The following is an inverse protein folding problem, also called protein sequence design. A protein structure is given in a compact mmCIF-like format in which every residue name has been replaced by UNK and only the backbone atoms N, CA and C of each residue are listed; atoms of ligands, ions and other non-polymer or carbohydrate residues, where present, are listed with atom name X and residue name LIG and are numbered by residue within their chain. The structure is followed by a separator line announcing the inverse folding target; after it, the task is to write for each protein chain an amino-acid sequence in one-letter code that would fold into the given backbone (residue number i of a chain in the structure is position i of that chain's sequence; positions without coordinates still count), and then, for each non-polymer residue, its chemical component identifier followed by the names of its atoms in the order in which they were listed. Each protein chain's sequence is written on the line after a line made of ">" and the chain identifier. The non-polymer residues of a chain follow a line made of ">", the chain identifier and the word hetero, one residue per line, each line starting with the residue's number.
data_IF_703868009646
#
_entry.id   IF_703868009646
#
_cell.length_a   1.000
_cell.length_b   1.000
_cell.length_c   1.000
_cell.angle_alpha   90.00
_cell.angle_beta   90.00
_cell.angle_gamma   90.00
#
_symmetry.space_group_name_H-M   'P 1'
#
loop_
_entity.id
_entity.type
_entity.pdbx_description
1 polymer ?
#
# COMPACT_ATOMS: atom_id res chain seq x y z
N UNK A 1 -67.36 17.94 -63.12
CA UNK A 1 -65.67 17.93 -62.95
C UNK A 1 -65.12 17.33 -62.23
N UNK A 2 -64.01 16.13 -62.73
CA UNK A 2 -63.89 15.23 -61.70
C UNK A 2 -62.35 15.52 -61.32
N UNK A 3 -61.54 14.98 -60.43
CA UNK A 3 -60.63 14.69 -60.12
C UNK A 3 -60.20 14.05 -58.50
N UNK A 4 -60.38 12.65 -58.07
CA UNK A 4 -59.69 12.23 -56.76
C UNK A 4 -59.21 12.05 -57.07
N UNK A 5 -57.73 12.41 -56.35
CA UNK A 5 -56.09 11.85 -56.60
C UNK A 5 -55.88 10.99 -55.52
N UNK A 6 -55.72 9.89 -55.43
CA UNK A 6 -55.06 8.90 -54.60
C UNK A 6 -53.91 9.42 -54.25
N UNK A 7 -53.21 9.61 -52.79
CA UNK A 7 -52.06 9.34 -52.32
C UNK A 7 -52.03 8.47 -51.55
N UNK A 8 -51.29 7.29 -51.33
CA UNK A 8 -51.06 6.85 -49.89
C UNK A 8 -49.52 7.12 -49.40
N UNK A 9 -49.84 7.21 -47.89
CA UNK A 9 -48.57 7.51 -47.10
C UNK A 9 -48.67 6.62 -45.73
N UNK A 10 -47.77 5.90 -45.27
CA UNK A 10 -47.76 4.70 -44.23
C UNK A 10 -48.15 5.16 -43.20
N UNK A 11 -48.89 3.87 -42.42
CA UNK A 11 -48.79 4.17 -40.65
C UNK A 11 -47.40 3.67 -40.19
N UNK A 12 -46.82 4.38 -39.98
CA UNK A 12 -46.01 4.53 -38.66
C UNK A 12 -46.32 4.54 -37.34
N UNK A 13 -46.71 3.75 -36.43
CA UNK A 13 -46.88 4.31 -35.14
C UNK A 13 -46.18 5.08 -34.10
N UNK A 14 -45.79 6.00 -33.87
CA UNK A 14 -45.07 7.36 -33.06
C UNK A 14 -44.54 6.35 -31.94
N UNK A 15 -43.04 6.13 -32.45
CA UNK A 15 -42.47 6.00 -31.19
C UNK A 15 -42.33 6.93 -29.85
N UNK A 16 -43.18 6.08 -28.68
CA UNK A 16 -43.18 6.75 -27.31
C UNK A 16 -41.89 6.71 -26.76
N UNK A 17 -41.50 8.06 -26.79
CA UNK A 17 -40.18 8.10 -26.01
C UNK A 17 -40.09 8.17 -24.49
N UNK A 18 -39.60 6.86 -24.31
CA UNK A 18 -39.90 6.10 -22.77
C UNK A 18 -38.25 7.12 -22.28
N UNK A 19 -38.15 8.52 -21.44
CA UNK A 19 -37.30 8.79 -20.95
C UNK A 19 -36.65 7.90 -20.28
N UNK A 20 -35.06 7.91 -20.08
CA UNK A 20 -34.16 6.77 -19.77
C UNK A 20 -34.86 7.21 -18.30
N UNK A 21 -35.01 6.16 -17.64
CA UNK A 21 -35.01 6.00 -16.06
C UNK A 21 -33.92 5.49 -15.26
N UNK A 22 -33.58 6.88 -14.37
CA UNK A 22 -32.76 6.87 -13.56
C UNK A 22 -31.85 5.53 -13.39
N UNK A 23 -31.24 5.17 -13.58
CA UNK A 23 -30.12 4.10 -13.85
C UNK A 23 -30.03 4.21 -12.48
N UNK A 24 -30.58 2.94 -11.45
CA UNK A 24 -30.52 2.39 -10.54
C UNK A 24 -28.88 1.77 -10.15
N UNK A 25 -28.06 2.25 -9.72
CA UNK A 25 -27.35 2.00 -9.36
C UNK A 25 -26.61 0.66 -8.97
N UNK A 26 -26.85 -0.33 -9.85
CA UNK A 26 -26.45 -1.67 -9.78
C UNK A 26 -25.35 -2.10 -8.70
N UNK A 27 -25.71 -2.58 -7.27
CA UNK A 27 -24.77 -2.69 -6.65
C UNK A 27 -23.99 -3.94 -7.38
N UNK A 28 -22.72 -3.59 -6.91
CA UNK A 28 -21.63 -5.25 -7.32
C UNK A 28 -22.25 -6.13 -6.71
N UNK A 29 -22.26 -7.43 -7.45
CA UNK A 29 -22.23 -8.89 -6.33
C UNK A 29 -21.00 -9.39 -6.19
N UNK A 30 -20.91 -10.00 -5.22
CA UNK A 30 -19.71 -11.03 -4.84
C UNK A 30 -18.94 -11.27 -5.47
N UNK A 31 -19.29 -11.93 -6.66
CA UNK A 31 -19.27 -13.03 -6.97
C UNK A 31 -18.10 -11.82 -8.66
N UNK A 32 -18.89 -10.96 -8.68
CA UNK A 32 -18.42 -9.46 -9.91
C UNK A 32 -16.90 -8.95 -8.95
N UNK A 33 -16.79 -9.09 -7.56
CA UNK A 33 -15.88 -8.73 -6.91
C UNK A 33 -15.25 -9.10 -6.72
N UNK A 34 -15.01 -10.50 -6.90
CA UNK A 34 -14.20 -11.69 -6.31
C UNK A 34 -13.20 -11.25 -8.11
N UNK A 35 -14.03 -11.57 -9.45
CA UNK A 35 -13.51 -11.64 -10.43
C UNK A 35 -12.78 -10.61 -11.14
N UNK A 36 -13.00 -9.28 -10.37
CA UNK A 36 -12.63 -7.80 -11.16
C UNK A 36 -11.34 -7.87 -10.21
N UNK A 37 -11.21 -7.94 -8.88
CA UNK A 37 -10.59 -7.21 -8.20
C UNK A 37 -9.68 -8.33 -6.82
N UNK A 38 -9.80 -9.24 -7.04
CA UNK A 38 -9.18 -10.70 -6.13
C UNK A 38 -8.54 -11.38 -6.94
N UNK A 39 -7.47 -11.12 -7.01
CA UNK A 39 -5.85 -11.74 -7.25
C UNK A 39 -5.73 -13.02 -6.43
N UNK A 40 -5.47 -13.78 -7.03
CA UNK A 40 -4.77 -15.44 -6.01
C UNK A 40 -3.17 -14.46 -5.91
N UNK A 41 -2.52 -14.81 -4.52
CA UNK A 41 -1.89 -13.93 -3.65
C UNK A 41 -1.48 -15.54 -2.53
N UNK A 42 -0.37 -16.07 -2.79
CA UNK A 42 0.00 -16.77 -1.52
C UNK A 42 0.74 -15.66 -0.61
N UNK A 43 -0.36 -15.66 0.82
CA UNK A 43 -0.04 -14.93 1.95
C UNK A 43 1.07 -15.49 2.52
N UNK A 44 0.75 -16.81 2.65
CA UNK A 44 2.35 -17.20 3.44
C UNK A 44 3.37 -17.37 3.25
N UNK A 45 3.94 -17.15 1.64
CA UNK A 45 4.80 -17.00 1.06
C UNK A 45 4.96 -15.31 0.96
N UNK A 46 4.22 -14.71 0.73
CA UNK A 46 4.45 -12.79 1.35
C UNK A 46 5.06 -12.86 2.64
N UNK A 47 4.26 -13.61 3.36
CA UNK A 47 4.84 -13.16 5.19
C UNK A 47 5.87 -13.68 5.67
N UNK A 48 6.53 -14.83 4.95
CA UNK A 48 8.18 -15.46 4.61
C UNK A 48 9.26 -14.74 3.98
N UNK A 49 8.38 -13.49 2.90
CA UNK A 49 9.28 -12.54 2.07
C UNK A 49 9.53 -12.02 2.84
N UNK A 50 8.42 -11.53 3.17
CA UNK A 50 8.46 -10.30 4.39
C UNK A 50 9.39 -10.08 5.25
N UNK A 51 9.65 -11.07 5.87
CA UNK A 51 10.18 -11.67 7.62
C UNK A 51 12.00 -11.55 6.63
N UNK A 52 12.21 -12.23 5.45
CA UNK A 52 13.35 -12.41 5.02
C UNK A 52 14.05 -10.55 4.48
N UNK A 53 12.72 -10.36 3.88
CA UNK A 53 13.50 -8.84 3.45
C UNK A 53 13.69 -8.08 4.95
N UNK A 54 12.71 -7.89 6.01
CA UNK A 54 13.24 -7.40 7.41
C UNK A 54 14.44 -7.99 7.82
N UNK A 55 14.85 -9.28 7.89
CA UNK A 55 15.96 -9.89 8.70
C UNK A 55 17.04 -9.20 7.96
N UNK A 56 17.03 -9.62 6.67
CA UNK A 56 18.64 -8.72 5.92
C UNK A 56 18.88 -7.36 5.87
N UNK A 57 17.46 -6.79 6.00
CA UNK A 57 17.59 -5.33 6.48
C UNK A 57 18.15 -4.88 7.89
N UNK A 58 17.87 -5.73 8.90
CA UNK A 58 18.32 -5.52 9.69
C UNK A 58 19.86 -6.36 10.47
N UNK A 59 20.28 -7.35 9.57
CA UNK A 59 21.37 -7.84 9.59
C UNK A 59 22.40 -6.95 8.80
N UNK A 60 21.97 -6.08 7.76
CA UNK A 60 22.73 -5.28 7.22
C UNK A 60 23.25 -4.26 8.00
N UNK A 61 21.91 -3.49 8.64
CA UNK A 61 21.83 -2.40 9.92
C UNK A 61 23.00 -2.80 10.59
N UNK A 62 22.69 -3.86 11.34
CA UNK A 62 24.03 -4.49 12.56
C UNK A 62 25.34 -4.82 12.16
N UNK A 63 25.68 -5.38 11.14
CA UNK A 63 26.55 -5.24 10.56
C UNK A 63 27.31 -4.25 10.25
N UNK A 64 26.78 -3.06 9.40
CA UNK A 64 27.36 -1.95 9.20
C UNK A 64 27.47 -1.26 10.66
N UNK A 65 26.83 -0.98 11.85
CA UNK A 65 26.80 -0.81 13.34
C UNK A 65 27.94 -1.52 13.78
N UNK A 66 28.45 -2.32 13.78
CA UNK A 66 28.96 -3.46 14.11
C UNK A 66 30.49 -2.92 13.34
N UNK A 67 30.58 -2.71 12.12
CA UNK A 67 31.98 -2.79 11.87
C UNK A 67 32.55 -1.02 12.00
N UNK A 68 31.44 -0.38 12.42
CA UNK A 68 32.24 1.27 12.72
C UNK A 68 32.16 1.09 14.45
N UNK A 69 31.19 0.46 15.24
CA UNK A 69 31.94 0.08 16.62
C UNK A 69 34.02 -0.58 16.81
N UNK A 70 33.76 -1.52 15.85
CA UNK A 70 35.00 -1.90 15.62
C UNK A 70 36.26 -0.91 15.38
N UNK A 71 36.01 -0.64 14.27
CA UNK A 71 36.92 0.64 13.74
C UNK A 71 37.38 1.91 15.49
N UNK A 72 36.15 2.39 15.98
CA UNK A 72 36.64 3.16 17.22
C UNK A 72 37.20 2.06 18.21
N UNK A 73 36.95 0.43 18.46
CA UNK A 73 37.62 -0.04 19.86
C UNK A 73 38.97 -0.06 18.83
N UNK A 74 39.51 -0.30 17.53
CA UNK A 74 40.90 -0.85 17.65
C UNK A 74 41.74 0.70 17.70
N UNK A 75 41.29 2.03 17.69
CA UNK A 75 42.07 3.41 18.37
C UNK A 75 41.94 3.46 19.76
N UNK A 76 40.99 3.27 20.37
CA UNK A 76 40.69 2.86 22.17
C UNK A 76 39.67 2.29 22.80
N UNK A 77 40.13 1.08 23.74
CA UNK A 77 39.41 0.41 24.22
C UNK A 77 37.98 1.31 24.68
N UNK A 78 38.51 2.05 25.35
CA UNK A 78 37.12 2.84 26.02
C UNK A 78 36.18 3.41 25.05
N UNK A 79 36.86 3.55 24.26
CA UNK A 79 35.88 4.34 22.79
C UNK A 79 34.57 3.63 22.22
N UNK A 80 35.67 2.80 22.23
CA UNK A 80 35.06 1.02 21.82
C UNK A 80 33.59 0.95 22.22
N UNK A 81 33.94 0.41 24.08
CA UNK A 81 32.90 -0.04 24.59
C UNK A 81 31.49 1.36 24.56
N UNK A 82 31.86 2.76 24.73
CA UNK A 82 30.83 3.60 23.89
C UNK A 82 30.36 3.76 23.02
N UNK A 83 31.13 3.01 22.25
CA UNK A 83 30.74 3.73 20.51
C UNK A 83 29.33 1.89 20.83
N UNK A 84 29.43 0.98 21.25
CA UNK A 84 28.92 -0.44 21.07
C UNK A 84 27.55 -0.17 21.86
N UNK A 85 27.72 0.73 22.82
CA UNK A 85 26.62 1.29 23.27
C UNK A 85 25.52 2.10 22.76
N UNK A 86 26.12 3.05 21.99
CA UNK A 86 25.48 3.87 20.48
C UNK A 86 25.14 3.13 19.45
N UNK A 87 25.71 2.20 19.72
CA UNK A 87 25.26 1.36 18.17
C UNK A 87 24.40 0.38 18.36
N UNK A 88 23.83 -0.23 19.41
CA UNK A 88 22.98 -0.92 19.89
C UNK A 88 21.70 -0.42 20.03
N UNK A 89 21.56 1.04 20.47
CA UNK A 89 20.73 1.96 21.01
C UNK A 89 20.23 2.88 19.55
N UNK A 90 21.18 2.94 18.20
CA UNK A 90 20.86 3.16 17.25
C UNK A 90 20.21 2.56 16.78
N UNK A 91 20.74 1.02 16.80
CA UNK A 91 19.58 -0.30 16.11
C UNK A 91 18.12 -0.40 16.83
N UNK A 92 18.20 0.08 17.61
CA UNK A 92 16.82 -0.05 18.53
C UNK A 92 16.02 1.05 18.09
N UNK A 93 15.92 2.00 18.03
CA UNK A 93 15.67 3.35 17.64
C UNK A 93 15.33 3.50 16.18
N UNK A 94 16.62 3.28 15.51
CA UNK A 94 16.41 3.32 13.59
C UNK A 94 15.76 2.17 12.88
N UNK A 95 15.63 0.86 13.45
CA UNK A 95 16.02 -0.20 12.73
C UNK A 95 14.67 -1.20 13.38
N UNK A 96 14.41 -1.45 14.69
CA UNK A 96 13.77 -2.28 15.47
C UNK A 96 12.50 -1.59 15.80
N UNK A 97 12.28 -0.06 16.25
CA UNK A 97 11.05 0.81 16.22
C UNK A 97 10.34 0.69 15.37
N UNK A 98 10.83 1.30 14.47
CA UNK A 98 10.53 1.66 13.14
C UNK A 98 9.49 0.35 12.35
N UNK A 99 10.07 -0.79 12.62
CA UNK A 99 9.93 -1.78 11.88
C UNK A 99 8.56 -2.88 12.87
N UNK A 100 8.57 -2.47 14.25
CA UNK A 100 7.66 -3.01 15.19
C UNK A 100 6.18 -2.27 15.16
N UNK A 101 6.50 -1.17 14.68
CA UNK A 101 5.51 0.16 14.09
C UNK A 101 4.90 -0.42 13.21
N UNK A 102 5.66 -0.68 12.15
CA UNK A 102 5.14 -0.47 10.77
C UNK A 102 4.05 -2.19 10.62
N UNK A 103 4.82 -3.34 11.44
CA UNK A 103 4.06 -4.58 11.74
C UNK A 103 3.39 -4.89 12.67
N UNK A 104 2.92 -3.95 13.70
CA UNK A 104 1.33 -3.87 14.64
C UNK A 104 0.54 -3.30 13.91
N UNK A 105 0.58 -2.21 12.97
CA UNK A 105 -0.31 -1.44 12.05
C UNK A 105 -1.49 -2.42 11.82
N UNK A 106 -2.90 -2.12 11.75
CA UNK A 106 -3.26 -2.83 11.30
C UNK A 106 -3.56 -2.50 9.66
N UNK A 107 -4.53 -4.03 8.83
CA UNK A 107 -4.54 -3.95 7.55
C UNK A 107 -6.02 -4.13 7.32
N UNK A 108 -6.36 -3.84 5.81
CA UNK A 108 -7.27 -4.11 4.84
C UNK A 108 -7.36 -5.42 5.00
N UNK A 109 -8.57 -6.58 4.87
CA UNK A 109 -8.85 -7.21 4.40
C UNK A 109 -9.55 -7.30 2.67
N UNK A 110 -9.11 -6.96 2.01
CA UNK A 110 -9.86 -7.00 0.61
C UNK A 110 -9.39 -8.03 -0.78
N UNK A 111 -8.89 -9.18 -0.29
CA UNK A 111 -9.05 -9.99 -1.20
C UNK A 111 -9.55 -11.53 -0.44
N UNK A 112 -11.03 -11.43 -0.75
CA UNK A 112 -12.02 -12.13 -0.44
C UNK A 112 -12.68 -12.66 -1.47
N UNK A 113 -13.10 -14.17 -1.01
CA UNK A 113 -14.21 -15.06 -1.75
C UNK A 113 -15.26 -14.83 -0.78
N UNK A 114 -16.07 -15.59 -2.00
CA UNK A 114 -17.54 -15.37 -1.11
C UNK A 114 -17.93 -15.78 -0.23
N UNK A 115 -17.34 -16.74 -0.04
CA UNK A 115 -17.44 -17.49 1.90
C UNK A 115 -16.99 -16.68 3.14
N UNK A 116 -15.71 -15.60 3.02
CA UNK A 116 -15.08 -15.29 3.67
C UNK A 116 -15.23 -13.31 3.62
N UNK A 117 -16.24 -12.97 2.97
CA UNK A 117 -16.87 -11.79 2.65
C UNK A 117 -16.95 -11.10 3.54
N UNK A 118 -18.29 -11.52 4.86
CA UNK A 118 -19.06 -11.31 5.73
C UNK A 118 -17.62 -11.18 6.64
N UNK A 119 -16.61 -11.93 7.07
CA UNK A 119 -15.92 -11.60 7.74
C UNK A 119 -14.98 -11.43 7.87
N UNK A 120 -14.69 -10.51 6.05
CA UNK A 120 -13.87 -9.33 6.05
C UNK A 120 -14.35 -7.88 6.10
N UNK A 121 -15.72 -7.95 6.22
CA UNK A 121 -16.88 -6.72 6.54
C UNK A 121 -16.84 -6.09 7.43
N UNK A 122 -16.66 -7.15 8.52
CA UNK A 122 -16.74 -6.94 9.94
C UNK A 122 -15.46 -6.62 10.57
N UNK A 123 -14.32 -7.23 10.00
CA UNK A 123 -12.63 -7.04 10.15
C UNK A 123 -12.38 -5.54 9.61
N UNK A 124 -13.00 -5.01 8.23
CA UNK A 124 -12.51 -3.56 7.99
C UNK A 124 -13.03 -2.51 8.72
N UNK A 125 -14.29 -3.07 9.10
CA UNK A 125 -15.23 -2.09 10.25
C UNK A 125 -14.87 -1.46 10.98
N UNK A 126 -14.09 -2.53 11.73
CA UNK A 126 -13.45 -2.51 12.74
C UNK A 126 -12.16 -1.74 12.29
N UNK A 127 -11.30 -1.90 11.68
CA UNK A 127 -9.91 -1.10 11.16
C UNK A 127 -9.99 -0.07 11.01
N UNK A 128 -11.16 0.47 10.47
CA UNK A 128 -11.64 1.53 10.03
C UNK A 128 -11.77 2.45 11.31
N UNK A 129 -12.59 1.84 12.18
CA UNK A 129 -12.95 2.53 13.35
C UNK A 129 -11.74 2.71 14.32
N UNK A 130 -10.86 1.72 14.44
CA UNK A 130 -9.72 1.87 15.11
C UNK A 130 -8.50 3.42 14.43
N UNK A 131 -8.69 3.61 13.05
CA UNK A 131 -8.08 4.24 12.50
C UNK A 131 -8.57 5.81 13.05
N UNK A 132 -10.05 6.12 12.72
CA UNK A 132 -10.19 7.36 13.00
C UNK A 132 -10.22 7.61 14.53
N UNK A 133 -10.04 6.79 15.47
CA UNK A 133 -9.93 6.97 16.99
C UNK A 133 -8.33 7.28 16.86
N UNK A 134 -7.80 6.40 16.60
CA UNK A 134 -5.76 7.06 16.51
C UNK A 134 -6.03 7.90 15.77
N UNK A 135 -6.29 8.93 14.81
CA UNK A 135 -6.33 10.06 14.34
C UNK A 135 -6.89 10.98 15.22
N UNK A 136 -7.93 10.96 15.94
CA UNK A 136 -8.75 11.91 16.71
C UNK A 136 -7.66 11.91 18.14
N UNK A 137 -7.45 10.88 18.64
CA UNK A 137 -6.34 10.87 19.90
C UNK A 137 -5.26 11.52 19.39
N UNK A 138 -4.37 11.21 17.87
CA UNK A 138 -3.36 11.83 17.66
C UNK A 138 -3.55 13.53 17.49
N UNK A 139 -4.73 13.97 16.55
CA UNK A 139 -5.07 15.54 16.60
C UNK A 139 -5.25 16.10 17.98
N UNK A 140 -5.39 15.55 19.14
CA UNK A 140 -6.02 16.21 20.20
C UNK A 140 -4.87 15.96 20.93
N UNK A 141 -3.70 15.03 20.93
CA UNK A 141 -2.68 14.78 21.98
C UNK A 141 -1.30 15.80 21.79
N UNK A 142 -1.29 15.99 20.35
CA UNK A 142 -0.45 16.53 19.48
C UNK A 142 -0.43 17.66 18.51
N UNK A 143 -0.19 19.42 19.65
CA UNK A 143 -0.73 20.07 18.85
C UNK A 143 0.75 20.70 17.76
N UNK A 144 0.34 21.42 16.53
CA UNK A 144 1.05 22.11 15.92
C UNK A 144 1.64 21.04 14.76
N UNK A 145 1.05 19.68 14.51
CA UNK A 145 2.05 18.76 13.26
C UNK A 145 1.16 19.49 12.30
N UNK A 146 -0.13 19.40 12.06
CA UNK A 146 -0.87 20.07 11.03
C UNK A 146 -1.41 19.07 9.65
N UNK A 147 -1.07 17.40 10.30
CA UNK A 147 -1.58 16.66 9.32
C UNK A 147 -2.88 16.42 9.34
N UNK A 148 -3.64 16.55 10.16
CA UNK A 148 -5.05 16.23 9.43
C UNK A 148 -6.04 18.22 9.30
N UNK A 149 -6.59 17.71 8.83
CA UNK A 149 -7.62 19.06 8.76
C UNK A 149 -8.36 18.73 10.19
N UNK A 150 -8.81 19.77 11.22
CA UNK A 150 -9.20 20.09 12.49
C UNK A 150 -10.47 19.68 12.24
N UNK A 151 -11.06 20.62 10.74
CA UNK A 151 -12.39 20.39 11.02
C UNK A 151 -13.40 19.23 10.74
N UNK A 152 -12.71 18.92 9.71
CA UNK A 152 -12.88 17.06 9.46
C UNK A 152 -12.34 16.09 10.60
N UNK A 153 -11.37 16.40 11.13
CA UNK A 153 -11.44 15.11 12.86
C UNK A 153 -12.23 15.63 13.85
N UNK A 154 -13.07 16.79 13.56
CA UNK A 154 -14.37 17.23 14.47
C UNK A 154 -15.05 15.99 14.14
N UNK A 155 -15.80 16.38 12.66
CA UNK A 155 -16.64 15.57 12.35
C UNK A 155 -16.35 14.10 12.48
N UNK A 156 -15.12 13.41 12.45
CA UNK A 156 -14.87 12.26 12.40
C UNK A 156 -15.14 11.97 14.14
N UNK A 157 -14.99 13.00 14.67
CA UNK A 157 -14.86 12.57 16.02
C UNK A 157 -16.57 12.48 16.44
N UNK A 158 -17.35 13.42 15.79
CA UNK A 158 -18.99 12.85 15.99
C UNK A 158 -19.09 11.77 15.47
N UNK A 159 -18.83 11.66 14.30
CA UNK A 159 -19.47 10.39 13.47
C UNK A 159 -18.95 9.02 14.10
N UNK A 160 -17.69 8.89 14.95
CA UNK A 160 -17.45 7.61 15.77
C UNK A 160 -18.13 7.72 17.13
N UNK A 161 -18.35 8.73 18.01
CA UNK A 161 -19.48 9.02 18.97
C UNK A 161 -20.97 8.56 18.73
N UNK A 162 -21.73 9.05 17.10
CA UNK A 162 -22.70 8.51 17.07
C UNK A 162 -22.63 6.93 16.47
N UNK A 163 -21.43 6.24 16.31
CA UNK A 163 -21.66 4.60 15.99
C UNK A 163 -21.96 4.82 13.92
N UNK A 164 -22.00 6.09 13.43
CA UNK A 164 -22.01 6.44 12.17
C UNK A 164 -21.45 6.46 11.14
N UNK A 165 -21.09 4.59 10.63
CA UNK A 165 -19.96 4.31 10.10
C UNK A 165 -19.90 4.98 8.60
N UNK A 166 -21.16 5.23 8.31
CA UNK A 166 -21.32 6.04 7.19
C UNK A 166 -20.54 7.19 6.82
N UNK A 167 -20.96 8.35 8.05
CA UNK A 167 -20.07 9.59 8.39
C UNK A 167 -18.49 9.00 8.37
N UNK A 168 -18.30 7.86 9.57
CA UNK A 168 -16.55 7.66 9.04
C UNK A 168 -15.99 7.73 8.00
N UNK A 169 -16.74 6.46 6.88
CA UNK A 169 -16.18 6.29 5.59
C UNK A 169 -16.28 7.60 4.41
N UNK A 170 -17.45 8.73 4.80
CA UNK A 170 -17.32 10.02 4.05
C UNK A 170 -16.04 11.24 4.63
N UNK A 171 -16.33 11.01 5.94
CA UNK A 171 -14.43 11.82 6.65
C UNK A 171 -13.29 11.55 5.96
N UNK A 172 -13.42 10.17 6.34
CA UNK A 172 -11.92 9.40 6.09
C UNK A 172 -11.82 9.71 4.83
N UNK A 173 -12.52 9.34 4.05
CA UNK A 173 -12.78 9.87 2.21
C UNK A 173 -11.96 11.27 2.09
N UNK A 174 -12.61 12.08 2.53
CA UNK A 174 -11.99 13.76 2.53
C UNK A 174 -10.86 14.05 3.09
N UNK A 175 -10.52 13.64 4.24
CA UNK A 175 -9.28 13.28 4.86
C UNK A 175 -7.74 12.83 3.86
N UNK A 176 -8.25 11.93 3.40
CA UNK A 176 -7.01 11.01 2.48
C UNK A 176 -7.13 12.43 0.93
N UNK A 177 -8.20 12.58 0.40
CA UNK A 177 -8.06 13.12 -0.85
C UNK A 177 -7.68 14.68 -0.49
N UNK A 178 -7.68 14.60 0.99
CA UNK A 178 -7.12 16.13 1.08
C UNK A 178 -5.35 16.56 2.05
N UNK A 179 -5.41 17.04 3.11
CA UNK A 179 -4.59 17.23 4.05
C UNK A 179 -3.96 15.94 4.61
N UNK A 180 -4.21 14.51 4.29
CA UNK A 180 -3.57 13.50 4.85
C UNK A 180 -2.62 13.09 3.57
N UNK A 181 -2.85 13.29 2.45
CA UNK A 181 -2.23 13.06 1.29
C UNK A 181 -1.08 14.39 0.80
N UNK A 182 -1.33 15.51 1.35
CA UNK A 182 -0.44 16.44 1.14
C UNK A 182 0.65 16.22 1.92
N UNK A 183 0.42 15.74 3.44
CA UNK A 183 1.29 15.70 4.26
C UNK A 183 2.29 14.75 4.41
N UNK A 184 1.52 13.40 3.40
CA UNK A 184 2.34 12.29 2.81
C UNK A 184 3.18 12.81 1.63
N UNK A 185 2.66 13.55 0.82
CA UNK A 185 4.33 14.16 -0.10
C UNK A 185 5.31 14.73 0.58
N UNK A 186 4.91 15.59 1.86
CA UNK A 186 6.10 16.53 1.78
C UNK A 186 6.75 15.35 3.06
N UNK A 187 6.37 14.42 3.64
CA UNK A 187 7.00 13.57 3.97
C UNK A 187 8.00 12.92 3.63
N UNK A 188 7.51 11.85 2.15
CA UNK A 188 7.73 11.85 0.67
C UNK A 188 9.27 12.64 0.40
N UNK A 189 8.97 13.77 0.08
CA UNK A 189 9.86 14.89 -0.07
C UNK A 189 10.94 15.06 0.97
N UNK A 190 10.87 15.27 2.11
CA UNK A 190 11.99 15.32 2.97
C UNK A 190 12.53 14.16 3.07
N UNK A 191 12.39 12.64 2.75
CA UNK A 191 12.93 11.91 3.32
C UNK A 191 13.22 11.45 1.55
N UNK A 192 12.68 11.99 0.40
CA UNK A 192 13.87 11.67 -0.29
C UNK A 192 15.17 12.98 -0.75
N UNK A 193 14.80 13.95 -0.15
CA UNK A 193 15.70 14.88 0.38
C UNK A 193 17.23 14.34 0.92
N UNK A 194 16.73 14.28 2.12
CA UNK A 194 17.26 13.41 3.27
C UNK A 194 18.55 12.31 2.49
N UNK A 195 17.66 11.35 1.74
CA UNK A 195 18.68 10.44 1.13
C UNK A 195 19.04 11.11 0.13
N UNK A 196 19.16 12.01 -0.65
CA UNK A 196 19.78 12.29 -1.66
C UNK A 196 21.04 13.03 -0.84
N UNK A 197 21.09 13.98 0.20
CA UNK A 197 22.25 14.82 0.76
C UNK A 197 22.90 13.35 1.78
N UNK A 198 22.39 12.94 2.30
CA UNK A 198 23.12 11.57 2.59
C UNK A 198 24.41 11.04 1.96
N UNK A 199 23.85 10.43 0.56
CA UNK A 199 24.18 10.00 -0.01
C UNK A 199 25.33 11.01 -0.88
N UNK A 200 25.10 12.16 -1.16
CA UNK A 200 26.39 13.22 -1.37
C UNK A 200 27.52 13.36 -0.43
N UNK A 201 26.97 13.62 0.68
CA UNK A 201 28.03 13.55 1.86
C UNK A 201 28.63 12.46 2.15
N UNK A 202 28.06 10.59 2.13
CA UNK A 202 29.17 9.79 2.31
C UNK A 202 29.48 9.47 1.56
N UNK A 203 30.88 9.14 2.41
CA UNK A 203 32.26 8.67 1.53
C UNK A 203 32.44 7.36 1.97
N UNK A 204 31.90 6.77 2.09
CA UNK A 204 31.64 4.99 2.08
C UNK A 204 30.15 4.38 1.70
N UNK A 205 30.30 3.49 0.97
CA UNK A 205 29.18 3.09 -0.22
C UNK A 205 28.19 2.01 1.08
N UNK A 206 29.26 1.32 2.19
CA UNK A 206 28.48 1.10 2.84
C UNK A 206 27.24 2.05 4.11
N UNK A 207 28.03 3.46 4.21
CA UNK A 207 27.16 4.11 5.25
C UNK A 207 26.17 5.42 4.33
N UNK A 208 26.35 4.76 2.99
CA UNK A 208 25.41 5.59 1.59
C UNK A 208 24.36 4.18 2.39
N UNK A 209 24.13 2.88 1.97
CA UNK A 209 23.72 2.19 2.09
C UNK A 209 22.97 1.82 3.40
N UNK A 210 22.98 2.02 4.47
CA UNK A 210 22.80 1.83 5.71
C UNK A 210 21.99 3.41 5.86
N UNK A 211 22.22 4.48 5.15
CA UNK A 211 21.42 5.55 5.71
C UNK A 211 19.83 5.81 4.45
N UNK A 212 20.23 5.39 3.46
CA UNK A 212 18.98 5.10 2.05
C UNK A 212 18.35 4.06 2.99
N UNK A 213 18.70 2.64 3.68
CA UNK A 213 17.79 1.68 3.99
C UNK A 213 17.18 2.36 5.57
N UNK A 214 17.48 3.69 6.42
CA UNK A 214 16.95 4.09 7.78
C UNK A 214 16.23 4.85 7.12
N UNK A 215 16.40 5.76 6.06
CA UNK A 215 15.63 7.11 5.53
C UNK A 215 14.60 6.21 5.20
N UNK A 216 14.06 5.11 4.03
CA UNK A 216 12.97 4.58 3.49
C UNK A 216 12.30 3.86 4.47
N UNK A 217 12.95 2.78 5.56
CA UNK A 217 12.54 2.26 6.82
C UNK A 217 11.74 3.64 7.65
N UNK A 218 11.91 4.48 8.19
CA UNK A 218 11.40 5.62 8.63
C UNK A 218 10.22 6.43 7.83
N UNK A 219 10.27 6.83 6.59
CA UNK A 219 9.59 6.90 5.53
C UNK A 219 8.39 6.12 5.56
N UNK A 220 8.32 4.69 5.36
CA UNK A 220 7.33 3.94 5.83
C UNK A 220 6.77 4.05 6.72
N UNK A 221 7.68 3.96 7.51
CA UNK A 221 6.58 3.75 9.28
C UNK A 221 5.85 5.09 9.07
N UNK A 222 6.49 6.34 8.85
CA UNK A 222 5.76 7.59 8.82
C UNK A 222 4.41 7.61 8.28
N UNK A 223 4.35 7.29 6.92
CA UNK A 223 3.02 7.24 6.23
C UNK A 223 2.26 6.15 6.50
N UNK A 224 2.34 5.15 6.83
CA UNK A 224 1.98 3.76 7.80
C UNK A 224 0.84 5.04 8.27
N UNK A 225 2.04 5.24 9.77
CA UNK A 225 1.03 5.99 10.98
C UNK A 225 0.51 7.51 10.49
N UNK A 226 0.42 8.37 9.39
CA UNK A 226 -0.59 9.00 9.12
C UNK A 226 -1.22 8.48 8.23
N UNK A 227 -1.52 7.27 7.41
CA UNK A 227 -2.45 6.86 7.19
C UNK A 227 -3.37 6.18 8.07
N UNK A 228 -2.88 5.94 9.31
CA UNK A 228 -3.40 4.84 10.43
C UNK A 228 -3.68 3.43 10.29
N UNK A 229 -2.90 3.11 8.97
CA UNK A 229 -3.34 1.28 8.79
C UNK A 229 -2.45 0.77 7.88
N UNK A 230 -1.41 -0.10 7.76
CA UNK A 230 -0.13 -0.63 7.10
C UNK A 230 -0.99 -1.09 5.30
N UNK A 231 -0.23 -1.29 4.69
CA UNK A 231 -0.50 -2.15 3.22
C UNK A 231 -0.47 -3.65 3.62
N UNK A 232 -0.98 -4.63 2.84
CA UNK A 232 -1.46 -5.81 3.28
C UNK A 232 0.43 -6.57 3.42
N UNK A 233 0.71 -7.86 3.63
CA UNK A 233 1.46 -8.42 4.02
C UNK A 233 2.41 -8.41 2.06
N UNK A 234 1.22 -8.93 1.47
CA UNK A 234 1.79 -8.85 -0.12
C UNK A 234 2.29 -7.70 -1.07
N UNK A 235 1.79 -6.38 -0.46
CA UNK A 235 2.03 -5.04 -0.82
C UNK A 235 3.54 -4.69 0.00
N UNK A 236 3.02 -5.06 1.30
CA UNK A 236 4.65 -4.86 2.23
C UNK A 236 5.76 -5.26 1.68
N UNK A 237 5.76 -6.52 1.14
CA UNK A 237 7.00 -8.01 1.13
C UNK A 237 7.49 -6.77 -0.65
N UNK A 238 6.99 -6.41 -0.99
CA UNK A 238 7.07 -5.71 -2.13
C UNK A 238 7.67 -4.01 -2.43
N UNK A 239 7.25 -3.33 -1.10
CA UNK A 239 8.08 -2.37 -0.38
C UNK A 239 9.26 -2.69 0.01
N UNK A 240 9.21 -3.94 0.67
CA UNK A 240 10.71 -3.86 1.39
C UNK A 240 11.42 -4.48 0.66
N UNK A 241 11.69 -5.37 -0.47
CA UNK A 241 11.79 -6.04 -1.14
C UNK A 241 12.62 -4.78 -2.47
N UNK A 242 11.93 -3.48 -2.38
CA UNK A 242 12.21 -2.30 -3.07
C UNK A 242 13.58 -1.42 -2.11
N UNK A 243 12.83 -1.14 -1.03
CA UNK A 243 14.17 -1.29 0.10
C UNK A 243 15.26 -1.94 0.01
N UNK A 244 15.18 -3.26 0.05
CA UNK A 244 16.77 -4.16 0.14
C UNK A 244 17.53 -3.87 -1.11
N UNK A 245 16.52 -3.89 -2.33
CA UNK A 245 17.12 -3.51 -3.56
C UNK A 245 17.78 -1.94 -3.64
N UNK A 246 17.08 -0.87 -3.31
CA UNK A 246 17.99 0.69 -3.20
C UNK A 246 18.92 1.17 -2.49
N UNK A 247 18.82 0.06 -1.25
CA UNK A 247 20.24 -0.19 0.00
C UNK A 247 21.19 -0.53 -0.84
N UNK A 248 20.86 -2.13 -1.40
CA UNK A 248 22.69 -2.48 -2.24
C UNK A 248 22.41 -2.11 -3.61
N UNK A 249 21.49 -0.94 -4.54
CA UNK A 249 22.47 -0.44 -5.41
C UNK A 249 23.09 0.84 -4.84
N UNK A 250 22.56 1.07 -4.06
CA UNK A 250 23.75 2.44 -2.88
C UNK A 250 24.98 1.67 -2.34
N UNK A 251 24.98 0.72 -2.37
CA UNK A 251 26.15 0.02 -1.24
C UNK A 251 27.38 -0.60 -2.66
N UNK A 252 26.86 -0.28 -4.00
CA UNK A 252 27.78 -0.14 -5.01
C UNK A 252 27.69 -1.91 -5.95
N UNK A 253 26.57 -2.21 -5.26
CA UNK A 253 26.21 -3.66 -6.47
C UNK A 253 25.61 -3.89 -7.61
N UNK A 254 25.35 -2.46 -8.00
CA UNK A 254 24.20 -2.12 -8.57
C UNK A 254 24.77 -2.08 -10.17
N UNK A 255 26.34 -2.86 -10.48
CA UNK A 255 26.53 -3.13 -11.41
C UNK A 255 26.56 -4.06 -12.59
N UNK A 256 25.88 -5.01 -11.94
CA UNK A 256 25.53 -6.60 -12.51
C UNK A 256 23.82 -6.31 -12.52
N UNK A 257 24.28 -5.67 -13.97
CA UNK A 257 22.81 -5.83 -15.05
C UNK A 257 21.42 -5.49 -14.75
N UNK A 258 21.32 -4.67 -13.86
CA UNK A 258 19.82 -4.25 -12.84
C UNK A 258 19.37 -2.69 -13.86
N UNK A 259 19.83 -2.41 -14.99
CA UNK A 259 19.62 -1.48 -16.07
C UNK A 259 18.21 -1.53 -16.45
N UNK A 260 17.63 -3.18 -16.65
CA UNK A 260 16.28 -3.43 -17.39
C UNK A 260 15.15 -3.46 -16.36
N UNK A 261 15.40 -3.51 -15.19
CA UNK A 261 14.39 -4.00 -14.08
C UNK A 261 14.29 -2.71 -13.38
N UNK A 262 15.07 -1.96 -13.32
CA UNK A 262 14.89 -0.58 -12.69
C UNK A 262 14.38 0.47 -13.77
N UNK A 263 14.52 0.20 -14.72
CA UNK A 263 13.61 0.57 -16.08
C UNK A 263 12.13 0.47 -16.25
N UNK A 264 11.91 -0.65 -16.02
CA UNK A 264 10.20 -1.40 -15.63
C UNK A 264 9.82 -1.07 -14.92
N UNK A 265 10.37 -1.09 -13.78
CA UNK A 265 9.88 -1.07 -12.47
C UNK A 265 9.12 0.86 -12.17
N UNK A 266 10.46 1.66 -12.82
CA UNK A 266 10.40 2.99 -12.77
C UNK A 266 9.35 3.34 -13.94
N UNK A 267 9.05 2.75 -14.72
CA UNK A 267 8.47 2.88 -16.55
C UNK A 267 6.97 3.27 -16.06
N UNK A 268 6.40 1.89 -15.34
CA UNK A 268 5.09 1.63 -14.85
C UNK A 268 5.05 2.53 -13.78
N UNK A 269 5.51 2.84 -12.63
CA UNK A 269 5.52 4.33 -12.16
C UNK A 269 5.35 5.47 -12.89
N UNK A 270 6.35 5.78 -13.85
CA UNK A 270 6.16 7.34 -14.22
C UNK A 270 4.95 7.09 -15.24
N UNK A 271 4.38 6.15 -15.89
CA UNK A 271 3.04 5.78 -16.33
C UNK A 271 2.34 6.37 -15.68
N UNK A 272 2.10 6.77 -14.49
CA UNK A 272 0.84 7.18 -13.64
C UNK A 272 0.98 8.16 -12.84
N UNK A 273 1.95 9.17 -13.12
CA UNK A 273 2.46 10.23 -12.44
C UNK A 273 3.41 11.17 -13.83
N UNK A 274 2.74 12.53 -14.46
CA UNK A 274 3.54 12.75 -15.18
C UNK A 274 4.75 13.51 -14.92
N UNK A 275 4.70 14.07 -13.77
CA UNK A 275 5.98 14.90 -12.91
C UNK A 275 7.19 13.86 -12.74
N UNK A 276 6.89 12.96 -12.83
CA UNK A 276 8.07 11.88 -12.39
C UNK A 276 9.51 11.53 -13.72
N UNK A 277 8.16 11.91 -15.05
CA UNK A 277 9.49 11.81 -16.39
C UNK A 277 10.71 12.42 -16.56
N UNK A 278 10.26 13.63 -16.37
CA UNK A 278 11.77 14.51 -16.31
C UNK A 278 12.89 14.48 -15.37
N UNK A 279 12.53 14.05 -14.02
CA UNK A 279 13.40 13.69 -13.47
C UNK A 279 14.44 12.80 -13.50
N UNK A 280 13.65 11.46 -14.75
CA UNK A 280 14.11 9.79 -14.85
C UNK A 280 15.36 10.35 -16.21
N UNK A 281 15.21 11.44 -16.86
CA UNK A 281 16.06 11.51 -17.78
C UNK A 281 17.58 11.82 -17.74
N UNK A 282 17.05 12.69 -16.21
CA UNK A 282 18.59 12.81 -15.76
C UNK A 282 19.24 11.67 -14.89
N UNK A 283 19.21 10.77 -14.82
CA UNK A 283 19.69 9.64 -14.01
C UNK A 283 20.61 8.73 -14.69
N UNK A 284 20.80 9.05 -15.96
CA UNK A 284 22.16 8.42 -16.71
C UNK A 284 23.51 8.59 -16.67
N UNK A 285 23.58 9.86 -16.05
CA UNK A 285 25.69 10.28 -16.05
C UNK A 285 25.74 10.76 -15.14
N UNK A 286 26.36 10.16 -14.12
CA UNK A 286 27.32 9.57 -13.22
C UNK A 286 27.28 10.26 -12.01
N UNK A 287 27.31 11.77 -11.96
CA UNK A 287 27.11 12.78 -11.83
C UNK A 287 25.64 12.73 -9.95
N UNK A 288 24.71 11.52 -10.03
CA UNK A 288 23.61 11.28 -9.68
C UNK A 288 23.33 10.24 -8.81
N UNK A 289 24.48 9.70 -8.09
CA UNK A 289 24.08 9.06 -7.10
C UNK A 289 23.80 9.56 -5.98
N UNK A 290 23.39 10.45 -5.29
CA UNK A 290 22.56 11.57 -4.41
C UNK A 290 21.02 11.40 -5.13
N UNK A 291 20.76 11.75 -6.76
CA UNK A 291 19.86 12.27 -7.19
C UNK A 291 19.14 10.77 -7.24
N UNK A 292 19.73 9.99 -7.44
CA UNK A 292 19.38 8.51 -7.84
C UNK A 292 18.76 7.58 -6.53
N UNK A 293 19.72 7.80 -5.70
CA UNK A 293 18.72 7.64 -4.13
C UNK A 293 17.67 7.98 -3.40
N UNK A 294 17.79 9.26 -3.88
CA UNK A 294 16.60 10.67 -3.20
C UNK A 294 15.50 10.15 -4.38
N UNK A 295 15.38 9.91 -5.62
CA UNK A 295 14.47 9.48 -6.36
C UNK A 295 13.67 8.01 -6.00
N UNK A 296 14.46 6.92 -6.02
CA UNK A 296 14.28 5.83 -5.75
C UNK A 296 13.39 5.43 -4.31
N UNK A 297 13.98 6.77 -3.61
CA UNK A 297 13.31 6.85 -1.95
C UNK A 297 11.40 7.33 -2.33
N UNK A 298 12.12 8.31 -3.48
CA UNK A 298 10.66 9.17 -3.53
C UNK A 298 9.56 7.97 -4.25
N UNK A 299 9.71 6.99 -5.11
CA UNK A 299 9.19 5.97 -5.51
C UNK A 299 8.88 5.21 -4.72
N UNK A 300 9.44 4.86 -3.79
CA UNK A 300 9.10 3.90 -2.78
C UNK A 300 7.72 4.35 -2.00
N UNK A 301 7.83 5.48 -1.54
CA UNK A 301 6.81 6.35 -0.94
C UNK A 301 5.79 6.91 -1.41
N UNK A 302 5.82 6.86 -3.03
CA UNK A 302 4.83 6.71 -3.56
C UNK A 302 3.88 5.60 -3.92
N UNK A 303 4.78 4.40 -3.69
CA UNK A 303 4.11 3.09 -3.92
C UNK A 303 3.61 3.28 -2.90
N UNK A 304 4.16 3.35 -1.68
CA UNK A 304 3.37 2.94 -0.06
C UNK A 304 1.96 3.60 -0.28
N UNK A 305 1.92 4.76 -0.70
CA UNK A 305 0.70 5.62 -0.88
C UNK A 305 -0.38 5.16 -1.75
N UNK A 306 0.09 4.60 -2.63
CA UNK A 306 -0.53 4.19 -3.76
C UNK A 306 -1.16 2.77 -3.35
N UNK A 307 -0.32 1.88 -2.91
CA UNK A 307 -0.96 0.30 -1.86
C UNK A 307 -1.46 0.88 -0.84
N UNK A 308 -1.98 1.91 -0.09
CA UNK A 308 -2.83 2.00 1.12
C UNK A 308 -3.86 2.92 0.43
N UNK A 309 -4.04 3.73 -0.26
CA UNK A 309 -4.99 4.37 -1.27
C UNK A 309 -6.04 3.13 -1.90
N UNK A 310 -4.97 2.09 -2.45
CA UNK A 310 -5.87 0.88 -3.59
C UNK A 310 -6.95 0.07 -2.67
N UNK A 311 -5.98 -0.01 -1.69
CA UNK A 311 -6.66 -0.82 -0.05
C UNK A 311 -8.02 -0.31 0.20
N UNK A 312 -7.54 1.26 1.13
CA UNK A 312 -9.29 1.20 1.22
C UNK A 312 -10.04 1.90 0.78
N UNK A 313 -9.87 1.80 -1.13
CA UNK A 313 -10.52 2.50 -1.77
C UNK A 313 -12.01 0.80 -2.35
N UNK A 314 -10.64 -0.39 -2.40
CA UNK A 314 -11.24 -1.45 -2.53
C UNK A 314 -11.81 -2.31 -1.76
N UNK A 315 -11.91 -1.72 0.21
CA UNK A 315 -12.61 -2.00 1.44
C UNK A 315 -13.72 -1.46 1.24
N UNK A 316 -13.81 -0.13 0.58
CA UNK A 316 -15.27 0.91 0.42
C UNK A 316 -16.23 0.12 -0.77
N UNK A 317 -15.46 -0.49 -1.55
CA UNK A 317 -15.39 -1.26 -2.61
C UNK A 317 -16.62 -2.30 -2.06
N UNK A 318 -15.92 -3.39 -1.64
CA UNK A 318 -16.45 -4.60 -0.85
C UNK A 318 -17.50 -4.16 0.02
N UNK A 319 -17.61 -2.94 1.03
CA UNK A 319 -18.74 -2.63 1.76
C UNK A 319 -19.92 -2.56 1.06
N UNK A 320 -20.12 -1.80 -0.59
CA UNK A 320 -21.11 -1.74 -0.79
C UNK A 320 -21.55 -2.79 -2.11
N UNK A 321 -20.83 -4.10 -1.63
CA UNK A 321 -21.05 -5.40 -2.28
C UNK A 321 -22.35 -6.04 -1.77
N UNK A 322 -23.25 -6.22 -2.71
CA UNK A 322 -24.34 -7.12 -2.02
C UNK A 322 -24.22 -8.82 -1.50
N UNK A 323 -24.60 -9.25 -0.18
CA UNK A 323 -23.67 -10.53 -0.31
C UNK A 323 -25.16 -11.32 -0.42
N UNK A 324 -25.33 -11.62 -1.44
CA UNK A 324 -27.22 -12.83 -2.16
C UNK A 324 -27.09 -13.57 -1.29
N UNK A 325 -26.47 -14.22 -0.51
CA UNK A 325 -25.85 -15.71 0.16
C UNK A 325 -25.75 -15.61 1.68
N UNK A 326 -26.63 -16.11 2.95
CA UNK A 326 -26.11 -16.60 3.76
C UNK A 326 -24.89 -17.20 3.95
N UNK A 327 -23.70 -16.44 4.31
CA UNK A 327 -22.35 -17.56 4.67
C UNK A 327 -22.89 -18.95 5.53
N UNK A 328 -24.38 -19.38 5.36
CA UNK A 328 -24.42 -20.52 6.08
C UNK A 328 -25.28 -21.55 4.88
N UNK A 329 -25.64 -21.00 3.97
CA UNK A 329 -25.96 -21.53 2.87
C UNK A 329 -25.10 -21.29 1.73
N UNK A 330 -24.02 -20.75 1.29
CA UNK A 330 -22.30 -20.92 1.28
C UNK A 330 -21.95 -22.03 1.27
N UNK A 331 -21.55 -22.13 2.64
CA UNK A 331 -21.00 -23.29 3.11
C UNK A 331 -21.77 -24.63 2.80
N UNK A 332 -23.08 -24.74 2.98
CA UNK A 332 -23.61 -25.83 2.49
C UNK A 332 -23.44 -26.56 1.25
N UNK A 333 -23.33 -25.20 0.39
CA UNK A 333 -23.28 -25.52 -0.93
C UNK A 333 -21.78 -25.68 -1.25
N UNK A 334 -20.86 -25.55 -0.62
CA UNK A 334 -19.59 -25.93 -0.87
C UNK A 334 -19.21 -27.29 -0.73
N UNK A 335 -19.93 -27.41 1.22
CA UNK A 335 -19.92 -28.73 1.25
C UNK A 335 -20.52 -29.93 0.90
N UNK A 336 -21.50 -29.56 -0.36
CA UNK A 336 -22.25 -30.51 -1.21
C UNK A 336 -21.59 -30.94 -2.08
N UNK A 337 -20.78 -29.81 -2.81
CA UNK A 337 -19.73 -29.83 -4.07
C UNK A 337 -18.52 -30.67 -3.50
N UNK A 338 -18.13 -30.18 -2.37
CA UNK A 338 -17.23 -31.56 -2.18
C UNK A 338 -17.31 -32.82 -1.69
N UNK A 339 -18.65 -32.96 -1.13
CA UNK A 339 -19.12 -34.61 -1.02
C UNK A 339 -19.33 -34.92 -2.04
N UNK A 340 -19.90 -34.31 -3.14
CA UNK A 340 -19.87 -34.75 -4.75
C UNK A 340 -19.14 -34.64 -5.38
N UNK A 341 -17.43 -34.49 -5.15
CA UNK A 341 -16.30 -34.44 -5.60
C UNK A 341 -15.34 -35.45 -5.29
N UNK A 342 -16.23 -36.05 -3.45
CA UNK A 342 -15.70 -37.45 -3.24
C UNK A 342 -16.41 -38.58 -3.88
N UNK A 343 -17.49 -37.98 -3.58
CA UNK A 343 -18.80 -39.49 -4.72
C UNK A 343 -18.50 -39.47 -5.80
N UNK A 344 -17.70 -39.33 -7.04
CA UNK A 344 -16.92 -39.19 -8.25
C UNK A 344 -16.00 -39.97 -8.07
N UNK A 345 -15.81 -40.96 -7.87
CA UNK A 345 -14.58 -41.43 -8.55
C UNK A 345 -14.03 -41.32 -9.59
N UNK A 346 -12.35 -40.97 -9.49
CA UNK A 346 -11.72 -40.80 -10.49
C UNK A 346 -12.18 -41.56 -12.08
N UNK A 347 -13.25 -41.37 -12.70
CA UNK A 347 -13.16 -41.97 -14.47
C UNK A 347 -12.58 -41.21 -15.15
N UNK A 348 -11.30 -41.68 -15.05
CA UNK A 348 -10.38 -41.40 -16.25
C UNK A 348 -10.44 -43.01 -16.71
N UNK A 349 -11.47 -42.97 -17.92
CA UNK A 349 -11.02 -44.40 -18.83
C UNK A 349 -9.85 -44.66 -19.13
N UNK A 350 -9.16 -45.94 -18.78
CA UNK A 350 -7.88 -46.45 -19.35
C UNK A 350 -8.52 -47.15 -20.75
N UNK A 351 -7.59 -46.94 -21.49
CA UNK A 351 -7.52 -47.95 -22.92
C UNK A 351 -8.25 -47.04 -23.84
N UNK A 352 -7.02 -46.71 -24.97
CA UNK A 352 -7.13 -47.31 -26.30
C UNK A 352 -5.70 -46.32 -26.77
#
# INVERSE_FOLDING_TARGET
>A
MAQQKKNTANLVPVEDNARPSEKQERKMTIYEYEEKYVRRQNVRGARFLLSLFAGVIGIFIGWCLFSFTMQLWNVHEYAGYAAAAVSVLLFIFLYLVPLVKILRSDYFITNVNAAHAGRAKRHNKRVRRSIAEKMIDFNNNVNGIGWYDDKLVGDLQVAVRTNDDEGIKTTLTALYKGKVKKSAKDIIFKCSLKSAAFSAVSQSSRTDALLVAVVNLQMIKDIVFLYGFRPSDAKLMKIFGAVVRNSLISFGLGSLQIGNAVAKTVGDAARSIPFLGSAISALVDSSIQGLTNGTLTAVIGYQTIRYLNREYRLQNILDGVEVTESEAELEETCEEIKDELKRRPARMPQGA
#
